data_IF_715422922855
#
_entry.id   IF_715422922855
#
_cell.length_a   1.000
_cell.length_b   1.000
_cell.length_c   1.000
_cell.angle_alpha   90.00
_cell.angle_beta   90.00
_cell.angle_gamma   90.00
#
_symmetry.space_group_name_H-M   'P 1'
#
loop_
_entity.id
_entity.type
_entity.pdbx_description
1 polymer ?
#
# COMPACT_ATOMS: atom_id res chain seq x y z
N UNK A 1 -23.70 -13.46 23.43
CA UNK A 1 -23.65 -13.58 21.83
C UNK A 1 -22.71 -12.49 21.43
N UNK A 2 -21.73 -13.26 20.59
CA UNK A 2 -20.33 -12.03 19.72
C UNK A 2 -20.87 -11.31 18.59
N UNK A 3 -20.75 -10.71 17.99
CA UNK A 3 -20.46 -9.75 16.84
C UNK A 3 -20.28 -11.07 15.54
N UNK A 4 -21.27 -11.51 14.65
CA UNK A 4 -21.08 -12.48 13.93
C UNK A 4 -19.66 -12.47 12.92
N UNK A 5 -20.03 -10.56 12.30
CA UNK A 5 -18.96 -10.12 11.28
C UNK A 5 -17.91 -10.04 11.78
N UNK A 6 -17.10 -9.65 13.07
CA UNK A 6 -16.27 -10.18 13.57
C UNK A 6 -15.72 -11.33 13.96
N UNK A 7 -16.27 -12.34 14.21
CA UNK A 7 -16.52 -13.78 14.33
C UNK A 7 -15.90 -14.64 13.06
N UNK A 8 -16.55 -13.83 12.09
CA UNK A 8 -16.78 -14.72 10.89
C UNK A 8 -14.86 -13.86 10.01
N UNK A 9 -14.68 -12.62 10.41
CA UNK A 9 -13.42 -11.99 10.08
C UNK A 9 -12.08 -12.15 10.72
N UNK A 10 -12.84 -12.97 11.98
CA UNK A 10 -11.28 -13.29 13.15
C UNK A 10 -11.28 -15.07 12.52
N UNK A 11 -12.52 -15.46 12.28
CA UNK A 11 -11.59 -16.91 11.01
C UNK A 11 -11.72 -17.12 10.26
N UNK A 12 -12.20 -15.87 9.46
CA UNK A 12 -11.23 -16.12 7.98
C UNK A 12 -9.56 -16.01 8.03
N UNK A 13 -9.12 -16.97 7.50
CA UNK A 13 -7.39 -16.57 7.76
C UNK A 13 -7.43 -15.97 6.46
N UNK A 14 -6.79 -15.11 6.95
CA UNK A 14 -5.60 -14.13 5.73
C UNK A 14 -4.91 -15.23 5.24
N UNK A 15 -5.21 -15.06 4.53
CA UNK A 15 -4.40 -16.22 2.94
C UNK A 15 -2.59 -15.69 2.87
N UNK A 16 -2.67 -14.44 3.07
CA UNK A 16 -1.25 -14.18 2.79
C UNK A 16 -0.53 -15.05 4.52
N UNK A 17 -1.13 -14.70 5.34
CA UNK A 17 -0.32 -15.28 6.73
C UNK A 17 -0.73 -16.87 6.42
N UNK A 18 -2.03 -17.46 5.82
CA UNK A 18 -1.79 -19.13 5.69
C UNK A 18 -0.35 -19.62 5.15
N UNK A 19 -0.36 -18.56 4.02
CA UNK A 19 1.35 -19.10 2.64
C UNK A 19 2.29 -18.96 3.75
N UNK A 20 2.06 -17.76 4.36
CA UNK A 20 3.93 -17.63 5.15
C UNK A 20 3.73 -19.02 6.40
N UNK A 21 2.58 -19.59 7.16
CA UNK A 21 2.89 -20.55 8.26
C UNK A 21 2.95 -21.76 6.98
N UNK A 22 2.81 -22.05 6.00
CA UNK A 22 2.79 -22.67 5.39
C UNK A 22 4.71 -22.91 4.62
N UNK A 23 5.02 -21.42 4.15
CA UNK A 23 6.65 -21.16 4.40
C UNK A 23 7.28 -21.66 5.27
N UNK A 24 6.91 -21.37 6.99
CA UNK A 24 7.56 -21.64 7.88
C UNK A 24 7.82 -22.98 8.12
N UNK A 25 6.77 -23.94 8.07
CA UNK A 25 6.71 -25.10 7.96
C UNK A 25 7.20 -25.92 7.15
N UNK A 26 7.78 -25.47 5.67
CA UNK A 26 8.39 -25.85 4.82
C UNK A 26 9.90 -25.58 4.98
N UNK A 27 10.33 -24.71 5.50
CA UNK A 27 11.63 -24.36 6.38
C UNK A 27 11.68 -24.94 7.53
N UNK A 28 11.35 -25.44 7.97
CA UNK A 28 11.73 -26.35 9.47
C UNK A 28 11.97 -27.78 8.97
N UNK A 29 11.17 -28.16 7.91
CA UNK A 29 11.22 -29.71 7.01
C UNK A 29 12.54 -29.83 6.00
N UNK A 30 12.92 -29.07 5.44
CA UNK A 30 14.11 -28.95 4.53
C UNK A 30 15.26 -27.86 4.32
N UNK A 31 14.97 -26.78 5.41
CA UNK A 31 16.05 -25.80 5.52
C UNK A 31 15.72 -24.55 4.44
N UNK A 32 16.18 -23.61 5.69
CA UNK A 32 15.29 -22.00 4.86
C UNK A 32 16.11 -21.76 3.32
N UNK A 33 17.39 -22.26 3.17
CA UNK A 33 17.48 -22.17 2.25
C UNK A 33 17.55 -22.84 0.47
N UNK A 34 16.50 -24.23 0.97
CA UNK A 34 15.69 -24.78 0.05
C UNK A 34 14.12 -24.13 -0.26
N UNK A 35 13.88 -22.88 0.34
CA UNK A 35 12.36 -22.82 1.01
C UNK A 35 12.47 -21.47 -0.13
N UNK A 36 12.04 -21.37 -1.27
CA UNK A 36 11.79 -19.71 -2.09
C UNK A 36 10.33 -18.56 -1.61
N UNK A 37 10.46 -17.97 -0.26
CA UNK A 37 9.37 -17.67 -0.17
C UNK A 37 9.13 -16.31 -0.70
N UNK A 38 8.25 -15.95 -1.31
CA UNK A 38 8.26 -14.08 -1.93
C UNK A 38 6.74 -14.10 -1.61
N UNK A 39 5.89 -14.54 -0.30
CA UNK A 39 4.76 -13.99 0.02
C UNK A 39 4.57 -12.77 0.50
N UNK A 40 5.69 -12.67 1.88
CA UNK A 40 5.59 -11.38 2.16
C UNK A 40 6.15 -10.08 1.66
N UNK A 41 5.38 -9.32 1.71
CA UNK A 41 6.28 -7.93 1.45
C UNK A 41 6.45 -7.15 2.41
N UNK A 42 7.65 -7.67 3.46
CA UNK A 42 8.42 -7.13 4.59
C UNK A 42 10.05 -6.28 3.94
N UNK A 43 10.26 -5.47 3.81
CA UNK A 43 11.56 -4.99 3.39
C UNK A 43 12.60 -5.17 3.85
N UNK A 44 13.72 -5.49 3.54
CA UNK A 44 14.90 -6.62 3.32
C UNK A 44 16.30 -5.59 3.76
N UNK A 45 16.10 -4.52 3.13
CA UNK A 45 16.84 -3.28 3.38
C UNK A 45 17.04 -2.99 4.76
N UNK A 46 18.02 -2.82 5.72
CA UNK A 46 18.14 -2.20 6.92
C UNK A 46 17.31 -0.78 6.54
N UNK A 47 17.12 0.03 7.85
CA UNK A 47 16.67 1.10 8.03
C UNK A 47 17.83 1.92 7.84
N UNK A 48 17.73 3.87 7.82
CA UNK A 48 18.74 4.00 6.89
C UNK A 48 19.54 4.45 8.19
N UNK A 49 20.86 4.27 8.46
CA UNK A 49 22.16 4.26 10.01
C UNK A 49 21.62 5.68 10.44
N UNK A 50 21.11 7.24 9.62
CA UNK A 50 20.41 8.07 10.67
C UNK A 50 19.38 7.77 11.66
N UNK A 51 18.47 7.34 10.74
CA UNK A 51 17.63 6.43 12.04
C UNK A 51 17.59 6.21 13.27
N UNK A 52 19.29 5.22 12.85
CA UNK A 52 19.54 4.24 13.96
C UNK A 52 20.09 5.38 15.16
N UNK A 53 20.66 6.43 14.81
CA UNK A 53 21.82 7.35 15.25
C UNK A 53 20.93 8.34 16.01
N UNK A 54 19.97 8.59 15.12
CA UNK A 54 18.43 9.73 15.94
C UNK A 54 18.24 9.24 17.27
N UNK A 55 17.65 7.63 16.87
CA UNK A 55 16.98 6.93 17.84
C UNK A 55 18.02 6.90 19.60
N UNK A 56 19.46 6.42 18.96
CA UNK A 56 20.56 6.37 20.23
C UNK A 56 20.16 7.70 20.85
N UNK A 57 20.78 9.04 19.93
CA UNK A 57 20.82 10.33 20.42
C UNK A 57 19.50 10.88 21.59
N UNK A 58 18.42 10.36 20.70
CA UNK A 58 17.22 10.86 21.40
C UNK A 58 17.40 9.67 22.86
N UNK A 59 17.17 8.58 23.10
CA UNK A 59 17.20 7.83 24.37
C UNK A 59 18.42 8.21 25.28
N UNK A 60 19.64 8.97 24.91
CA UNK A 60 20.51 9.31 25.82
C UNK A 60 20.30 11.20 26.05
N UNK A 61 20.27 11.31 25.60
CA UNK A 61 19.57 13.42 25.31
C UNK A 61 18.84 13.97 26.07
N UNK A 62 17.63 12.94 25.50
CA UNK A 62 16.18 13.04 26.74
C UNK A 62 15.18 12.79 27.58
N UNK A 63 15.29 13.64 28.41
CA UNK A 63 14.38 13.64 29.00
C UNK A 63 13.42 12.52 29.12
N UNK A 64 12.98 11.11 29.67
CA UNK A 64 12.34 9.88 29.51
C UNK A 64 10.92 10.50 30.10
N UNK A 65 9.95 11.54 30.36
CA UNK A 65 8.65 11.85 30.46
C UNK A 65 8.43 12.73 29.03
N UNK A 66 9.35 13.67 28.70
CA UNK A 66 9.14 14.25 27.82
C UNK A 66 8.93 13.38 26.27
N UNK A 67 10.14 12.44 26.31
CA UNK A 67 10.34 11.32 25.02
C UNK A 67 8.92 9.99 24.97
N UNK A 68 8.66 9.96 25.92
CA UNK A 68 7.90 8.74 26.00
C UNK A 68 6.21 9.08 26.79
N UNK A 69 6.36 10.42 26.77
CA UNK A 69 4.61 11.35 27.46
C UNK A 69 3.67 10.76 25.76
N UNK A 70 2.49 11.19 26.45
CA UNK A 70 1.33 11.33 25.52
C UNK A 70 1.83 13.04 24.14
N UNK A 71 1.59 12.90 22.86
CA UNK A 71 1.35 13.90 22.12
C UNK A 71 0.04 14.03 22.38
N UNK A 72 0.12 15.38 21.58
CA UNK A 72 -1.19 15.70 20.84
C UNK A 72 -2.10 15.00 19.72
N UNK A 73 -3.60 14.80 19.91
CA UNK A 73 -3.86 13.76 18.75
C UNK A 73 -3.69 13.74 17.35
N UNK A 74 -3.46 14.61 16.87
CA UNK A 74 -2.59 15.22 15.53
C UNK A 74 -1.07 14.65 15.11
N UNK A 75 -0.57 14.13 16.35
CA UNK A 75 0.40 14.30 16.50
C UNK A 75 1.47 15.57 17.05
N UNK A 76 2.70 15.23 17.56
CA UNK A 76 3.79 16.26 17.89
C UNK A 76 3.70 17.71 16.94
N UNK A 77 4.17 18.80 17.26
CA UNK A 77 3.82 19.85 16.30
C UNK A 77 4.97 19.37 15.18
N UNK A 78 6.22 19.42 15.67
CA UNK A 78 7.62 18.97 15.45
C UNK A 78 7.38 18.19 13.97
N UNK A 79 7.08 16.92 14.55
CA UNK A 79 6.76 16.07 13.44
C UNK A 79 5.37 16.02 12.39
N UNK A 80 5.08 17.00 12.55
CA UNK A 80 3.66 17.27 12.05
C UNK A 80 4.38 18.40 10.92
N UNK A 81 5.46 19.19 10.87
CA UNK A 81 5.86 19.77 10.47
C UNK A 81 7.09 19.58 9.79
N UNK A 82 7.90 18.22 10.32
CA UNK A 82 8.73 17.34 9.09
C UNK A 82 7.95 16.45 8.07
N UNK A 83 6.68 16.31 8.57
CA UNK A 83 5.82 15.60 7.16
C UNK A 83 5.32 16.33 6.16
N UNK A 84 5.28 17.68 6.37
CA UNK A 84 4.74 18.42 6.35
C UNK A 84 5.70 19.38 4.79
N UNK A 85 6.58 19.16 5.72
CA UNK A 85 7.86 20.04 4.79
C UNK A 85 7.99 18.70 3.97
N UNK A 86 8.06 17.63 3.79
CA UNK A 86 8.49 16.62 2.49
C UNK A 86 7.13 16.37 1.53
N UNK A 87 6.32 16.89 2.30
CA UNK A 87 4.54 16.72 1.17
C UNK A 87 4.77 18.27 -0.19
N UNK A 88 5.19 19.45 1.19
CA UNK A 88 5.66 20.25 0.18
C UNK A 88 6.52 20.61 -0.98
N UNK A 89 7.39 19.73 -0.75
CA UNK A 89 8.47 19.67 -2.04
C UNK A 89 8.03 18.94 -3.01
N UNK A 90 6.88 18.00 -3.04
CA UNK A 90 5.96 16.79 -3.75
C UNK A 90 4.81 17.98 -4.54
N UNK A 91 4.37 18.94 -3.40
CA UNK A 91 3.03 19.84 -3.77
C UNK A 91 3.47 21.21 -4.81
N UNK A 92 5.04 21.58 -4.70
CA UNK A 92 5.37 22.49 -5.32
C UNK A 92 5.00 23.64 -4.36
N UNK A 93 4.18 23.81 -3.40
CA UNK A 93 3.85 24.49 -2.62
C UNK A 93 4.08 24.36 -1.21
N UNK A 94 3.80 25.23 -0.42
CA UNK A 94 3.26 25.22 1.29
C UNK A 94 2.61 24.34 1.66
N UNK A 95 2.80 23.04 2.68
CA UNK A 95 1.46 22.18 2.98
C UNK A 95 1.64 22.66 4.27
N UNK A 96 0.38 22.97 4.83
CA UNK A 96 0.84 23.50 6.46
C UNK A 96 0.42 22.25 7.50
N UNK A 97 1.44 22.76 8.55
CA UNK A 97 1.78 21.46 9.36
C UNK A 97 0.08 21.19 9.97
N UNK A 98 -1.29 21.85 10.04
CA UNK A 98 -2.32 21.66 10.49
C UNK A 98 -2.85 20.63 9.26
N UNK A 99 -2.68 20.30 8.35
CA UNK A 99 -2.83 19.68 7.23
C UNK A 99 -2.35 18.35 7.39
N UNK A 100 -1.61 17.89 8.88
CA UNK A 100 -1.59 16.55 8.98
C UNK A 100 -1.54 16.02 10.04
N UNK A 101 -2.40 14.60 9.95
CA UNK A 101 -2.02 13.98 10.98
C UNK A 101 -2.05 12.45 11.40
N UNK A 102 -0.71 12.36 12.20
CA UNK A 102 0.28 11.42 12.09
C UNK A 102 -0.56 10.00 12.53
N UNK A 103 -0.22 8.73 12.46
CA UNK A 103 -0.92 7.85 12.45
C UNK A 103 -0.12 6.53 13.30
N UNK A 104 -0.79 5.28 13.31
CA UNK A 104 -0.26 4.40 13.66
C UNK A 104 0.04 3.46 12.18
N UNK A 105 0.76 4.10 11.23
CA UNK A 105 0.99 3.57 9.86
C UNK A 105 -0.33 3.36 8.97
N UNK A 106 -0.02 3.23 7.19
CA UNK A 106 -0.95 3.14 6.26
C UNK A 106 -2.15 2.50 6.63
N UNK A 107 -2.09 1.48 7.45
CA UNK A 107 -3.79 1.00 7.67
C UNK A 107 -4.41 1.49 8.59
N UNK A 108 -4.01 1.77 9.69
CA UNK A 108 -4.70 3.61 10.38
C UNK A 108 -5.36 4.00 9.61
N UNK A 109 -4.39 5.01 8.71
CA UNK A 109 -4.40 5.98 8.09
C UNK A 109 -5.90 5.73 6.95
N UNK A 110 -5.52 4.56 6.75
CA UNK A 110 -7.36 4.29 5.63
C UNK A 110 -8.21 3.69 6.27
N UNK A 111 -8.46 3.19 7.53
CA UNK A 111 -9.57 2.72 8.62
C UNK A 111 -10.00 4.39 8.81
N UNK A 112 -9.00 5.20 9.36
CA UNK A 112 -9.35 6.47 9.75
C UNK A 112 -10.10 7.16 8.59
N UNK A 113 -9.58 7.30 7.51
CA UNK A 113 -9.92 8.13 5.99
C UNK A 113 -11.26 7.74 6.04
N UNK A 114 -11.92 6.02 5.80
CA UNK A 114 -12.88 5.95 5.59
C UNK A 114 -13.78 5.78 6.71
N UNK A 115 -13.52 5.58 7.75
CA UNK A 115 -14.39 6.27 8.81
C UNK A 115 -14.84 7.41 8.59
N UNK A 116 -14.41 8.31 8.11
CA UNK A 116 -14.35 9.44 8.51
C UNK A 116 -14.83 10.74 7.30
N UNK A 117 -15.15 9.56 6.27
CA UNK A 117 -15.94 10.07 4.92
C UNK A 117 -16.85 9.38 4.59
N UNK A 118 -16.88 7.98 4.97
CA UNK A 118 -18.23 7.01 4.01
C UNK A 118 -19.05 7.05 5.67
N UNK A 119 -20.31 7.23 4.69
CA UNK A 119 -21.50 7.01 5.69
C UNK A 119 -22.32 5.34 5.31
N UNK A 120 -22.68 4.87 6.00
CA UNK A 120 -23.09 3.58 6.17
C UNK A 120 -24.34 3.54 4.77
N UNK A 121 -24.10 2.30 4.09
CA UNK A 121 -24.44 2.34 3.21
C UNK A 121 -23.98 3.36 1.46
N UNK A 122 -23.27 3.77 1.99
CA UNK A 122 -22.84 4.45 1.08
C UNK A 122 -21.85 3.99 -0.14
N UNK A 123 -21.08 4.21 -1.01
CA UNK A 123 -20.63 3.18 -2.04
C UNK A 123 -19.01 3.62 -1.64
N UNK A 124 -17.88 2.58 -1.82
CA UNK A 124 -16.49 2.88 -2.02
C UNK A 124 -16.02 1.89 -3.14
N UNK A 125 -15.25 2.76 -4.11
CA UNK A 125 -14.70 2.27 -5.11
C UNK A 125 -13.32 1.75 -5.42
N UNK A 126 -13.20 0.71 -5.56
CA UNK A 126 -11.91 -0.13 -5.17
C UNK A 126 -11.13 -0.16 -6.46
N UNK A 127 -9.69 0.13 -7.16
CA UNK A 127 -9.22 0.08 -8.61
C UNK A 127 -8.38 -1.55 -8.55
N UNK A 128 -9.36 -2.73 -8.81
CA UNK A 128 -8.44 -4.24 -9.09
C UNK A 128 -6.93 -4.29 -10.06
N UNK A 129 -6.04 -4.65 -9.49
CA UNK A 129 -5.58 -5.20 -8.24
C UNK A 129 -5.35 -4.29 -7.26
N UNK A 130 -5.75 -4.68 -6.18
CA UNK A 130 -5.47 -3.69 -4.80
C UNK A 130 -5.57 -4.85 -3.57
N UNK A 131 -4.42 -3.73 -2.38
CA UNK A 131 -4.89 -4.73 -1.11
C UNK A 131 -6.13 -4.91 -0.56
N UNK A 132 -6.39 -6.26 -0.18
CA UNK A 132 -7.37 -6.88 0.08
C UNK A 132 -7.40 -6.04 1.68
N UNK A 133 -7.18 -5.93 2.44
CA UNK A 133 -7.71 -4.95 3.63
C UNK A 133 -8.68 -3.73 3.22
N UNK A 134 -8.27 -3.42 1.67
CA UNK A 134 -9.00 -2.17 1.70
C UNK A 134 -10.57 -2.36 1.62
N UNK A 135 -10.89 -4.05 1.02
CA UNK A 135 -12.58 -4.28 1.35
C UNK A 135 -12.39 -4.46 2.85
N UNK A 136 -12.08 -4.65 3.68
CA UNK A 136 -12.32 -5.07 5.11
C UNK A 136 -12.55 -3.67 5.50
N UNK A 137 -11.50 -2.75 5.40
CA UNK A 137 -12.21 -0.82 5.93
C UNK A 137 -13.30 -0.65 5.70
N UNK A 138 -13.57 -0.85 4.07
CA UNK A 138 -14.51 -0.21 3.73
C UNK A 138 -15.94 -0.79 4.27
N UNK A 139 -16.09 -1.83 4.50
CA UNK A 139 -16.99 -2.61 4.78
C UNK A 139 -17.22 -2.45 6.28
N UNK A 140 -16.16 -2.29 7.09
CA UNK A 140 -15.89 -2.32 8.46
C UNK A 140 -16.35 -0.56 8.56
N UNK A 141 -16.41 0.44 7.79
CA UNK A 141 -17.15 1.48 7.84
C UNK A 141 -18.39 1.69 7.54
N UNK A 142 -19.14 0.40 6.78
CA UNK A 142 -20.41 0.34 6.52
C UNK A 142 -20.72 0.49 5.18
N UNK A 143 -19.65 0.87 3.83
CA UNK A 143 -19.76 0.83 2.61
C UNK A 143 -20.15 -0.09 2.13
N UNK A 144 -20.51 -0.24 0.77
CA UNK A 144 -20.94 -1.15 -0.39
C UNK A 144 -19.72 -0.47 -1.30
N UNK A 145 -18.97 -2.05 -1.35
CA UNK A 145 -17.52 -2.25 -2.09
C UNK A 145 -18.11 -2.29 -3.67
N UNK A 146 -17.32 -1.26 -4.81
CA UNK A 146 -17.50 -2.03 -6.51
C UNK A 146 -16.43 -1.70 -6.92
N UNK A 147 -15.71 -3.01 -7.15
CA UNK A 147 -14.21 -3.34 -8.01
C UNK A 147 -14.34 -2.86 -9.34
N UNK A 148 -13.16 -2.40 -9.67
CA UNK A 148 -13.28 -2.10 -10.95
C UNK A 148 -11.73 -2.46 -11.49
N UNK A 149 -11.98 -3.60 -12.78
CA UNK A 149 -11.28 -4.39 -13.21
C UNK A 149 -9.96 -3.28 -13.90
N UNK A 150 -9.24 -3.83 -14.21
CA UNK A 150 -8.02 -3.17 -15.05
C UNK A 150 -7.82 -3.28 -16.17
N UNK A 151 -7.66 -1.98 -17.13
CA UNK A 151 -7.87 -2.36 -18.43
C UNK A 151 -7.32 -3.72 -19.51
N UNK A 152 -6.29 -4.01 -18.79
CA UNK A 152 -4.87 -4.90 -19.27
C UNK A 152 -3.91 -4.87 -18.90
N UNK A 153 -2.80 -5.90 -19.10
CA UNK A 153 -1.62 -6.32 -18.84
C UNK A 153 -0.93 -5.42 -18.09
N UNK A 154 -1.21 -4.22 -17.93
CA UNK A 154 -0.32 -2.82 -17.85
C UNK A 154 -1.33 -2.48 -16.50
N UNK A 155 -2.39 -2.81 -16.23
CA UNK A 155 -2.70 -2.82 -14.62
C UNK A 155 -3.52 -1.47 -14.46
N UNK A 156 -3.35 -0.34 -15.56
CA UNK A 156 -4.18 0.49 -15.15
C UNK A 156 -5.55 -0.16 -15.20
N UNK A 157 -6.36 1.12 -14.43
CA UNK A 157 -8.04 0.62 -14.29
C UNK A 157 -8.61 1.51 -15.57
N UNK A 158 -9.71 0.40 -15.77
CA UNK A 158 -10.63 0.41 -16.84
C UNK A 158 -11.58 1.46 -16.99
N UNK A 159 -11.21 2.62 -17.78
CA UNK A 159 -11.72 4.07 -17.76
C UNK A 159 -13.34 3.70 -17.53
N UNK A 160 -14.07 2.73 -18.74
CA UNK A 160 -15.19 3.16 -19.21
C UNK A 160 -16.22 2.24 -17.38
N UNK A 161 -15.40 1.14 -16.67
CA UNK A 161 -16.25 0.77 -15.89
C UNK A 161 -15.86 1.36 -14.95
N UNK A 162 -14.68 2.45 -14.79
CA UNK A 162 -14.82 3.35 -13.72
C UNK A 162 -15.73 4.51 -13.77
N UNK A 163 -15.86 4.81 -14.83
CA UNK A 163 -17.37 5.97 -15.40
C UNK A 163 -18.32 4.97 -14.47
N UNK A 164 -18.80 4.13 -15.10
CA UNK A 164 -19.99 3.26 -14.84
C UNK A 164 -20.44 3.28 -13.43
N UNK A 165 -18.87 2.93 -12.50
CA UNK A 165 -18.88 2.56 -10.68
C UNK A 165 -19.40 3.86 -10.43
N UNK A 166 -18.75 4.81 -10.76
CA UNK A 166 -19.05 6.22 -10.21
C UNK A 166 -20.12 7.07 -10.40
N UNK A 167 -20.62 6.58 -12.03
CA UNK A 167 -22.02 7.32 -12.31
C UNK A 167 -23.11 6.69 -11.80
N UNK A 168 -23.08 5.61 -10.84
CA UNK A 168 -24.15 4.72 -9.79
C UNK A 168 -24.81 5.61 -9.14
N UNK A 169 -24.15 6.80 -8.64
CA UNK A 169 -24.08 7.70 -7.61
C UNK A 169 -23.81 7.18 -6.14
N UNK A 170 -24.38 8.07 -5.01
CA UNK A 170 -24.10 7.57 -3.55
C UNK A 170 -22.26 6.97 -3.64
N UNK A 171 -21.81 7.30 -4.31
CA UNK A 171 -19.95 7.07 -4.33
C UNK A 171 -19.63 8.36 -3.04
N UNK A 172 -18.75 7.81 -2.44
CA UNK A 172 -18.45 8.87 -1.24
C UNK A 172 -16.77 8.49 -1.55
N UNK A 173 -15.85 7.06 -2.12
CA UNK A 173 -14.58 7.47 -1.98
C UNK A 173 -14.38 6.36 -3.16
N UNK A 174 -13.29 6.64 -3.50
CA UNK A 174 -12.20 5.66 -4.66
C UNK A 174 -11.01 5.78 -3.78
N UNK A 175 -10.50 4.42 -3.97
CA UNK A 175 -9.13 3.89 -2.97
C UNK A 175 -8.29 3.82 -4.37
N UNK A 176 -7.15 4.54 -4.06
CA UNK A 176 -6.04 4.32 -5.31
C UNK A 176 -4.62 4.14 -4.47
N UNK A 177 -3.92 2.82 -4.72
CA UNK A 177 -2.35 2.21 -4.78
C UNK A 177 -1.55 2.69 -5.99
N UNK A 178 -0.46 3.81 -5.48
CA UNK A 178 0.32 4.27 -6.61
C UNK A 178 1.30 4.39 -6.16
N UNK A 179 2.84 3.79 -6.27
CA UNK A 179 3.06 2.36 -6.99
C UNK A 179 2.25 1.18 -6.19
N UNK A 180 1.56 0.23 -7.27
CA UNK A 180 0.57 -0.90 -6.75
C UNK A 180 1.10 -1.63 -5.63
N UNK A 181 0.59 -2.31 -4.87
CA UNK A 181 0.82 -4.04 -4.08
C UNK A 181 -0.78 -4.31 -4.92
N UNK A 182 -0.90 -5.75 -5.48
CA UNK A 182 0.62 -5.81 -5.60
C UNK A 182 1.12 -6.18 -7.22
N UNK A 183 0.49 -5.20 -8.05
CA UNK A 183 1.38 -5.67 -9.50
C UNK A 183 2.59 -4.27 -10.03
N UNK A 184 2.66 -3.50 -8.74
CA UNK A 184 3.89 -2.43 -9.13
C UNK A 184 3.79 -1.90 -10.07
N UNK A 185 2.80 -1.79 -10.66
CA UNK A 185 2.56 -0.68 -11.59
C UNK A 185 2.06 0.91 -10.65
N UNK A 186 2.37 2.35 -11.82
CA UNK A 186 2.12 3.24 -10.96
C UNK A 186 1.18 3.95 -12.29
N UNK A 187 0.29 4.66 -11.47
CA UNK A 187 -0.68 5.09 -12.30
C UNK A 187 -0.24 6.48 -13.18
N UNK A 188 -0.49 6.10 -14.30
CA UNK A 188 0.16 7.76 -15.16
C UNK A 188 -0.21 8.91 -14.88
N UNK A 189 -0.15 10.24 -14.70
CA UNK A 189 -0.73 11.19 -15.29
C UNK A 189 -2.07 11.43 -15.52
N UNK A 190 -1.88 10.81 -16.96
CA UNK A 190 -2.55 10.97 -17.59
C UNK A 190 -4.25 10.24 -17.24
N UNK A 191 -3.89 8.85 -16.64
CA UNK A 191 -4.34 8.07 -16.36
C UNK A 191 -5.70 9.12 -14.97
N UNK A 192 -4.78 9.82 -14.08
CA UNK A 192 -5.15 10.21 -13.44
C UNK A 192 -5.84 11.30 -13.79
N UNK A 193 -5.69 12.19 -14.56
CA UNK A 193 -6.43 13.40 -15.37
C UNK A 193 -7.72 13.29 -15.87
N UNK A 194 -7.58 11.52 -16.79
CA UNK A 194 -9.25 11.00 -16.71
C UNK A 194 -10.24 10.56 -15.55
N UNK A 195 -9.83 10.29 -14.75
CA UNK A 195 -10.01 9.86 -13.28
C UNK A 195 -11.00 11.16 -13.15
N UNK A 196 -10.03 12.17 -12.59
CA UNK A 196 -10.38 13.58 -12.14
C UNK A 196 -11.19 13.78 -12.77
N UNK A 197 -11.60 14.28 -14.06
CA UNK A 197 -12.51 14.44 -15.10
C UNK A 197 -14.15 13.37 -14.84
N UNK A 198 -13.86 12.59 -14.66
CA UNK A 198 -14.94 11.55 -14.31
C UNK A 198 -15.48 11.52 -12.93
N UNK A 199 -14.62 12.02 -12.02
CA UNK A 199 -15.06 12.10 -10.42
C UNK A 199 -15.96 13.73 -10.41
N UNK A 200 -14.96 14.52 -11.09
CA UNK A 200 -15.68 16.07 -10.80
C UNK A 200 -17.09 15.99 -11.66
N UNK A 201 -17.58 15.71 -12.62
CA UNK A 201 -18.61 15.58 -13.42
C UNK A 201 -19.35 14.35 -12.63
N UNK A 202 -19.40 13.59 -11.65
CA UNK A 202 -20.00 12.61 -11.17
C UNK A 202 -20.12 13.73 -9.66
N UNK A 203 -19.42 14.19 -9.29
CA UNK A 203 -19.62 15.00 -8.00
C UNK A 203 -20.42 16.02 -8.13
N UNK A 204 -20.05 16.45 -9.26
CA UNK A 204 -21.67 18.32 -10.00
C UNK A 204 -22.80 17.21 -9.92
N UNK A 205 -22.90 16.33 -10.35
CA UNK A 205 -24.50 15.44 -10.58
C UNK A 205 -24.89 15.40 -9.38
N UNK A 206 -24.32 14.31 -8.22
CA UNK A 206 -24.63 13.78 -6.71
C UNK A 206 -24.48 14.98 -6.00
N UNK A 207 -24.20 16.03 -5.66
CA UNK A 207 -24.30 17.12 -5.47
C UNK A 207 -23.16 17.45 -3.91
N UNK A 208 -21.96 16.73 -4.11
CA UNK A 208 -21.72 16.43 -3.09
C UNK A 208 -20.15 15.75 -3.40
N UNK A 209 -19.29 15.96 -2.39
CA UNK A 209 -17.67 15.14 -2.50
C UNK A 209 -17.78 14.61 -3.22
N UNK A 210 -17.12 13.77 -3.91
CA UNK A 210 -16.44 12.39 -3.59
C UNK A 210 -14.96 12.72 -3.55
N UNK A 211 -14.46 11.76 -2.42
CA UNK A 211 -13.00 11.84 -2.21
C UNK A 211 -12.26 10.68 -2.37
N UNK A 212 -11.36 10.73 -3.25
CA UNK A 212 -10.19 10.07 -3.60
C UNK A 212 -9.23 9.89 -2.69
N UNK A 213 -9.16 8.50 -2.21
CA UNK A 213 -8.06 8.20 -0.91
C UNK A 213 -6.91 7.25 -1.70
N UNK A 214 -5.92 8.14 -1.86
CA UNK A 214 -4.39 7.87 -2.06
C UNK A 214 -3.86 7.30 -0.58
N UNK A 215 -3.14 5.95 -1.10
CA UNK A 215 -2.43 5.21 -0.14
C UNK A 215 -1.02 5.13 -0.81
N UNK A 216 -0.16 5.73 0.01
CA UNK A 216 1.43 5.93 -1.11
C UNK A 216 2.35 5.59 -0.36
N UNK A 217 2.12 4.44 0.53
CA UNK A 217 3.43 3.66 1.28
C UNK A 217 4.35 3.33 0.33
N UNK A 218 4.80 3.08 -1.19
CA UNK A 218 5.36 2.54 -2.04
C UNK A 218 5.93 4.04 -2.97
N UNK A 219 5.25 5.41 -2.75
CA UNK A 219 6.37 6.36 -3.61
C UNK A 219 7.81 6.65 -4.04
N UNK A 220 8.11 6.40 -3.22
CA UNK A 220 9.67 6.39 -3.00
C UNK A 220 10.36 5.31 -3.30
N UNK A 221 9.12 4.21 -3.85
CA UNK A 221 10.35 2.90 -3.99
C UNK A 221 9.79 2.59 -5.91
N UNK A 222 10.22 4.13 -6.43
CA UNK A 222 10.06 3.91 -8.29
C UNK A 222 11.76 3.44 -9.05
N UNK A 223 11.71 2.84 -10.29
CA UNK A 223 12.73 2.58 -10.81
C UNK A 223 12.67 3.24 -12.07
N UNK A 224 13.85 3.10 -13.06
CA UNK A 224 14.01 3.63 -14.25
C UNK A 224 13.88 5.72 -14.62
N UNK A 225 13.33 5.95 -13.07
CA UNK A 225 13.49 7.09 -13.24
C UNK A 225 11.73 8.20 -13.82
N UNK A 226 10.72 6.67 -13.40
CA UNK A 226 9.45 6.90 -13.19
C UNK A 226 9.37 7.85 -12.15
N UNK A 227 8.43 8.38 -11.97
CA UNK A 227 7.49 9.72 -11.19
C UNK A 227 5.96 9.19 -10.88
N UNK A 228 6.36 9.05 -9.61
CA UNK A 228 4.68 9.15 -8.94
C UNK A 228 3.58 10.70 -8.65
N UNK A 229 2.73 10.94 -9.44
CA UNK A 229 2.14 12.26 -9.53
C UNK A 229 1.82 12.54 -8.21
N UNK A 230 1.64 13.82 -7.62
CA UNK A 230 1.35 14.26 -6.65
C UNK A 230 0.12 14.36 -6.74
N UNK A 231 -0.94 13.78 -6.72
CA UNK A 231 -2.55 13.27 -6.56
C UNK A 231 -3.44 14.59 -6.39
N UNK A 232 -3.11 15.11 -5.23
CA UNK A 232 -4.04 16.51 -4.93
C UNK A 232 -3.82 17.90 -6.29
N UNK A 233 -2.55 17.68 -6.23
CA UNK A 233 -2.76 18.45 -7.85
C UNK A 233 -3.47 18.38 -9.04
N UNK A 234 -3.65 17.24 -9.14
CA UNK A 234 -4.60 16.27 -10.16
C UNK A 234 -6.12 16.42 -9.77
N UNK A 235 -6.24 15.70 -8.79
CA UNK A 235 -7.73 16.23 -8.02
C UNK A 235 -7.80 16.58 -6.69
N UNK A 236 -8.51 17.86 -6.35
CA UNK A 236 -8.31 18.37 -5.08
C UNK A 236 -8.96 17.66 -4.01
N UNK A 237 -10.13 16.82 -4.19
CA UNK A 237 -11.10 16.26 -2.93
C UNK A 237 -9.55 14.78 -2.73
N UNK A 238 -8.71 14.72 -2.86
CA UNK A 238 -7.69 13.72 -2.43
C UNK A 238 -7.15 13.73 -1.15
N UNK A 239 -7.51 13.03 -0.38
CA UNK A 239 -6.57 12.43 1.34
C UNK A 239 -5.51 11.50 0.80
N UNK A 240 -4.62 11.80 1.42
CA UNK A 240 -3.21 11.03 1.49
C UNK A 240 -3.04 10.60 2.66
N UNK A 241 -2.90 8.94 2.53
CA UNK A 241 -2.50 7.87 3.19
C UNK A 241 -1.08 7.74 2.86
N UNK A 242 0.04 8.12 4.06
CA UNK A 242 0.97 7.51 3.85
C UNK A 242 1.62 6.91 5.20
N UNK A 243 2.66 5.88 4.98
CA UNK A 243 3.85 5.42 5.70
C UNK A 243 5.12 5.08 5.55
N UNK A 244 6.15 5.70 6.95
CA UNK A 244 7.41 5.30 6.73
C UNK A 244 8.22 3.56 6.73
N UNK A 245 7.02 2.80 6.74
CA UNK A 245 6.71 1.18 6.69
C UNK A 245 8.12 1.02 5.71
N UNK A 246 7.94 1.63 4.25
CA UNK A 246 8.80 0.78 3.22
C UNK A 246 10.08 2.25 3.06
N UNK A 247 9.79 2.94 3.04
CA UNK A 247 10.74 4.40 2.99
C UNK A 247 11.64 4.63 3.52
N UNK A 248 11.56 4.31 5.01
CA UNK A 248 12.44 4.56 6.52
C UNK A 248 12.72 2.63 6.69
N UNK A 249 11.96 1.18 6.13
CA UNK A 249 11.93 0.47 6.36
C UNK A 249 11.79 -0.26 7.69
N UNK A 250 10.78 0.40 8.20
CA UNK A 250 10.20 0.37 9.90
C UNK A 250 8.74 0.22 9.87
N UNK A 251 8.62 -1.05 9.44
CA UNK A 251 7.04 -1.23 9.43
C UNK A 251 6.75 -1.92 10.83
N UNK A 252 7.75 -2.60 11.59
CA UNK A 252 7.09 -3.16 12.94
C UNK A 252 6.95 -1.64 13.69
N UNK A 253 7.77 0.33 13.80
CA UNK A 253 7.58 0.86 14.11
C UNK A 253 6.16 1.54 14.01
N UNK A 254 5.40 1.21 13.28
CA UNK A 254 3.90 1.69 13.16
C UNK A 254 3.55 3.30 12.95
N UNK A 255 4.50 3.84 11.75
CA UNK A 255 4.29 5.35 12.04
C UNK A 255 4.22 5.56 10.35
N UNK A 256 2.68 6.75 10.40
CA UNK A 256 2.49 7.00 9.01
C UNK A 256 1.73 8.53 9.41
N UNK A 257 1.03 8.72 8.20
CA UNK A 257 0.14 10.27 8.36
C UNK A 257 -1.12 9.98 7.70
N UNK A 258 -2.09 10.86 7.81
CA UNK A 258 -3.58 11.22 7.09
C UNK A 258 -2.48 12.84 6.82
N UNK A 259 -2.66 13.03 5.29
CA UNK A 259 -2.92 14.61 4.84
C UNK A 259 -4.53 15.01 4.20
N UNK A 260 -4.67 16.19 5.07
CA UNK A 260 -6.00 16.62 3.90
C UNK A 260 -5.65 17.85 3.34
N UNK A 261 -4.94 18.08 2.23
CA UNK A 261 -4.02 19.50 1.57
C UNK A 261 -5.19 20.63 2.13
N UNK A 262 -5.28 21.33 2.26
CA UNK A 262 -5.85 23.06 1.90
C UNK A 262 -6.63 23.05 0.70
N UNK A 263 -6.59 22.45 -0.36
CA UNK A 263 -7.65 22.36 -1.58
C UNK A 263 -8.72 21.37 -1.31
N UNK A 264 -8.93 20.46 -0.80
CA UNK A 264 -9.81 19.79 -0.22
C UNK A 264 -11.14 20.66 -0.12
N UNK A 265 -12.35 20.56 -0.20
CA UNK A 265 -13.44 21.05 -0.23
C UNK A 265 -13.46 20.68 1.40
N UNK A 266 -14.05 21.80 2.16
CA UNK A 266 -14.36 21.64 3.73
C UNK A 266 -13.00 21.37 4.30
N UNK A 267 -12.08 21.80 4.34
CA UNK A 267 -10.86 20.71 4.15
C UNK A 267 -10.40 20.94 6.05
N UNK A 268 -10.72 22.03 6.69
CA UNK A 268 -11.13 22.00 8.11
C UNK A 268 -11.77 21.28 9.04
N UNK A 269 -13.36 20.77 8.49
CA UNK A 269 -14.15 19.59 9.20
C UNK A 269 -13.86 18.45 8.76
N UNK A 270 -13.15 18.56 7.31
CA UNK A 270 -12.21 16.70 6.95
C UNK A 270 -11.29 16.59 7.72
N UNK A 271 -10.60 17.33 8.30
CA UNK A 271 -9.26 16.83 9.27
C UNK A 271 -9.96 16.61 10.44
N UNK A 272 -11.17 17.70 10.79
CA UNK A 272 -12.16 17.81 12.36
C UNK A 272 -12.64 16.26 12.54
N UNK A 273 -12.87 15.72 10.95
CA UNK A 273 -13.84 14.54 11.01
C UNK A 273 -12.88 13.17 11.28
N UNK A 274 -11.35 13.35 10.34
CA UNK A 274 -10.41 12.62 10.83
C UNK A 274 -10.03 12.06 12.03
N UNK A 275 -9.91 13.38 12.81
CA UNK A 275 -9.16 13.53 14.48
C UNK A 275 -10.89 12.85 15.21
N UNK A 276 -11.98 12.52 14.89
CA UNK A 276 -12.90 12.31 15.31
C UNK A 276 -13.21 10.57 15.07
N UNK A 277 -12.37 10.13 13.94
CA UNK A 277 -12.91 8.78 13.40
C UNK A 277 -11.41 8.39 13.94
N UNK A 278 -10.69 8.93 14.42
CA UNK A 278 -9.40 8.21 15.12
C UNK A 278 -9.18 7.75 16.53
N UNK A 279 -10.40 9.01 16.89
CA UNK A 279 -10.68 8.60 18.35
C UNK A 279 -11.81 8.08 18.36
N UNK A 280 -12.52 7.71 17.39
CA UNK A 280 -13.76 6.65 17.97
C UNK A 280 -12.88 5.16 17.71
N UNK A 281 -11.90 4.62 16.58
CA UNK A 281 -11.49 3.54 16.44
C UNK A 281 -10.34 3.64 17.27
N UNK A 282 -9.84 4.26 18.19
CA UNK A 282 -8.82 4.04 19.35
C UNK A 282 -7.71 4.51 19.01
N UNK A 283 -7.31 4.89 17.92
CA UNK A 283 -6.07 5.55 17.03
C UNK A 283 -5.90 6.72 17.70
N UNK A 284 -5.41 7.20 18.93
CA UNK A 284 -5.54 8.35 19.75
C UNK A 284 -4.64 9.47 18.89
N UNK A 285 -2.95 8.68 18.87
CA UNK A 285 -1.85 9.32 18.51
C UNK A 285 -1.26 8.08 18.70
N UNK A 286 -0.09 8.54 17.27
CA UNK A 286 1.16 7.94 16.88
C UNK A 286 2.05 7.76 18.41
N UNK A 287 3.13 6.50 18.15
CA UNK A 287 3.87 6.39 19.07
C UNK A 287 4.79 7.67 19.43
N UNK A 288 5.12 8.23 20.32
CA UNK A 288 5.80 9.42 20.53
C UNK A 288 7.48 9.07 19.86
N UNK A 289 8.40 8.03 20.60
CA UNK A 289 9.26 8.40 20.41
C UNK A 289 9.76 7.99 18.71
N UNK A 290 8.76 7.72 18.30
CA UNK A 290 8.67 7.48 16.33
C UNK A 290 8.49 8.79 15.90
N UNK A 291 7.73 10.06 16.63
CA UNK A 291 7.70 11.03 16.35
C UNK A 291 8.27 11.99 16.63
N UNK A 292 9.08 11.93 17.25
CA UNK A 292 10.39 12.63 17.63
C UNK A 292 12.02 12.03 17.11
N UNK A 293 11.72 11.06 16.54
CA UNK A 293 13.13 10.01 15.16
C UNK A 293 12.68 10.75 13.78
N UNK A 294 11.58 11.07 13.92
CA UNK A 294 10.30 11.67 12.13
C UNK A 294 10.92 13.15 12.02
N UNK A 295 11.17 14.04 13.31
CA UNK A 295 11.40 15.21 12.92
C UNK A 295 13.01 15.16 13.01
N UNK A 296 13.78 14.28 12.76
CA UNK A 296 15.01 14.71 12.12
C UNK A 296 15.17 13.44 10.75
N UNK A 297 14.23 12.27 10.25
CA UNK A 297 14.22 11.39 9.36
C UNK A 297 13.23 11.70 8.64
N UNK A 298 12.77 12.70 8.31
CA UNK A 298 11.05 12.82 7.45
C UNK A 298 11.74 12.97 5.86
N UNK A 299 13.22 13.13 5.55
CA UNK A 299 14.07 13.58 4.31
C UNK A 299 14.66 12.40 4.02
N UNK A 300 14.68 11.15 5.04
CA UNK A 300 15.50 10.42 4.69
C UNK A 300 15.49 9.38 3.66
N UNK A 301 15.93 9.46 1.95
CA UNK A 301 16.11 8.46 1.08
C UNK A 301 16.31 7.09 1.04
N UNK A 302 15.27 6.21 0.95
CA UNK A 302 15.52 4.59 1.36
C UNK A 302 16.61 4.11 0.02
N UNK A 303 17.39 3.45 0.56
CA UNK A 303 18.29 2.96 -0.60
C UNK A 303 17.17 1.59 -1.16
N UNK A 304 16.99 1.73 -2.73
CA UNK A 304 16.39 0.60 -3.27
C UNK A 304 17.08 -0.07 -4.25
N UNK A 305 18.56 -0.05 -4.31
CA UNK A 305 19.21 -0.32 -5.13
C UNK A 305 19.42 -1.93 -5.47
N UNK A 306 18.88 -2.84 -4.45
CA UNK A 306 18.85 -4.45 -3.88
C UNK A 306 17.76 -4.59 -4.73
N UNK A 307 16.18 -3.60 -4.20
CA UNK A 307 15.11 -3.74 -4.81
C UNK A 307 15.11 -3.75 -6.27
N UNK A 308 15.65 -3.09 -6.74
CA UNK A 308 16.13 -2.53 -8.56
C UNK A 308 16.69 -3.62 -9.17
N UNK A 309 18.30 -4.11 -8.63
CA UNK A 309 18.65 -5.30 -8.98
C UNK A 309 17.76 -7.32 -8.79
N UNK A 310 17.14 -7.35 -7.50
CA UNK A 310 16.44 -8.71 -7.83
C UNK A 310 14.85 -8.36 -8.32
N UNK A 311 14.01 -7.02 -8.88
CA UNK A 311 12.99 -6.84 -9.80
C UNK A 311 13.71 -7.09 -11.30
N UNK A 312 15.18 -6.62 -11.47
CA UNK A 312 15.70 -6.91 -13.04
C UNK A 312 15.78 -8.21 -13.29
N UNK A 313 16.52 -9.22 -12.40
CA UNK A 313 17.15 -10.42 -12.30
C UNK A 313 15.87 -11.38 -12.39
N UNK A 314 14.56 -11.08 -11.72
CA UNK A 314 13.42 -11.90 -11.63
C UNK A 314 12.72 -11.48 -12.94
N UNK A 315 12.19 -10.41 -13.28
CA UNK A 315 11.71 -10.12 -14.61
C UNK A 315 12.71 -10.54 -15.60
N UNK A 316 13.70 -10.26 -16.06
CA UNK A 316 14.58 -10.60 -17.22
C UNK A 316 14.66 -12.12 -17.27
N UNK A 317 14.78 -12.85 -16.35
CA UNK A 317 14.89 -14.33 -16.10
C UNK A 317 13.10 -15.11 -16.75
N UNK A 318 12.36 -14.70 -15.33
CA UNK A 318 10.79 -14.67 -15.71
C UNK A 318 10.59 -15.20 -17.37
N UNK A 319 10.84 -13.77 -17.68
CA UNK A 319 10.43 -13.26 -19.31
C UNK A 319 11.29 -14.27 -19.93
N UNK A 320 12.29 -14.44 -19.75
CA UNK A 320 12.91 -15.28 -20.93
C UNK A 320 12.54 -16.51 -21.02
N UNK A 321 12.36 -16.92 -19.81
CA UNK A 321 11.40 -18.72 -19.41
C UNK A 321 10.27 -18.53 -19.95
N UNK A 322 9.46 -17.70 -20.40
CA UNK A 322 7.90 -17.38 -21.11
C UNK A 322 7.39 -17.48 -20.49
N UNK A 323 7.33 -17.04 -19.19
CA UNK A 323 6.80 -16.41 -18.03
C UNK A 323 6.25 -14.69 -18.38
N UNK A 324 4.56 -14.38 -18.78
CA UNK A 324 4.13 -13.36 -18.95
C UNK A 324 4.42 -12.53 -17.26
N UNK A 325 4.63 -11.12 -17.74
CA UNK A 325 5.25 -10.44 -16.12
C UNK A 325 4.60 -9.20 -16.67
N UNK A 326 4.22 -8.50 -15.51
CA UNK A 326 3.59 -7.21 -15.47
C UNK A 326 5.06 -6.55 -14.75
N UNK A 327 5.59 -5.65 -15.84
CA UNK A 327 7.43 -5.08 -15.41
C UNK A 327 6.95 -4.05 -14.40
N UNK A 328 7.70 -4.24 -13.46
CA UNK A 328 7.15 -3.06 -12.35
C UNK A 328 7.78 -1.81 -12.32
N UNK A 329 7.08 -0.76 -12.09
CA UNK A 329 7.60 0.38 -12.32
C UNK A 329 7.64 0.91 -10.46
N UNK A 330 7.26 0.37 -9.63
CA UNK A 330 7.27 0.84 -8.36
C UNK A 330 7.28 -0.27 -7.23
N UNK A 331 6.79 -0.03 -5.81
CA UNK A 331 6.91 -1.13 -5.08
C UNK A 331 8.21 -1.97 -4.71
N UNK A 332 7.98 -3.13 -4.19
CA UNK A 332 8.43 -4.34 -4.69
C UNK A 332 7.86 -5.49 -5.02
N UNK A 333 7.04 -5.73 -6.04
CA UNK A 333 5.97 -6.87 -6.17
C UNK A 333 6.27 -7.14 -7.83
N UNK A 334 6.37 -8.61 -8.35
CA UNK A 334 5.97 -9.07 -9.73
C UNK A 334 4.99 -9.58 -9.37
N UNK A 335 3.76 -9.12 -10.49
CA UNK A 335 2.85 -9.77 -10.82
C UNK A 335 2.63 -10.50 -12.09
N UNK A 336 2.73 -12.12 -11.67
CA UNK A 336 3.01 -13.06 -12.75
C UNK A 336 1.80 -13.67 -12.82
N UNK A 337 1.30 -13.66 -14.88
CA UNK A 337 0.21 -14.12 -15.29
C UNK A 337 -0.01 -15.31 -15.06
N UNK A 338 -0.89 -16.56 -14.76
CA UNK A 338 -1.00 -17.64 -14.90
C UNK A 338 -0.48 -18.48 -15.86
N UNK A 339 0.35 -19.13 -16.31
CA UNK A 339 0.32 -19.54 -17.51
C UNK A 339 -0.64 -21.45 -17.68
N UNK A 340 -1.01 -20.40 -19.45
CA UNK A 340 -2.47 -21.91 -19.96
C UNK A 340 -3.42 -21.67 -19.70
N UNK A 341 -4.12 -20.40 -18.72
CA UNK A 341 -5.84 -20.40 -18.09
C UNK A 341 -5.54 -20.63 -16.82
N UNK A 342 -4.45 -21.38 -16.15
CA UNK A 342 -4.73 -22.21 -15.14
C UNK A 342 -5.40 -20.84 -13.99
N UNK A 343 -5.80 -21.14 -12.98
CA UNK A 343 -6.47 -20.07 -11.75
C UNK A 343 -5.16 -19.41 -11.06
N UNK A 344 -4.80 -18.98 -10.11
CA UNK A 344 -3.91 -18.22 -9.58
C UNK A 344 -3.32 -19.10 -9.09
N UNK A 345 -4.56 -19.66 -7.78
CA UNK A 345 -4.44 -20.71 -7.03
C UNK A 345 -3.64 -22.11 -7.56
N UNK A 346 -4.08 -22.55 -8.86
CA UNK A 346 -3.50 -23.42 -9.54
C UNK A 346 -2.09 -23.33 -9.72
N UNK A 347 -1.68 -22.34 -10.15
CA UNK A 347 -0.55 -22.06 -10.74
C UNK A 347 0.29 -22.09 -9.32
N UNK A 348 -0.24 -21.15 -8.52
CA UNK A 348 0.80 -21.24 -6.63
C UNK A 348 0.75 -22.31 -6.00
N UNK A 349 -0.31 -23.53 -6.63
CA UNK A 349 -0.14 -25.18 -5.95
C UNK A 349 1.14 -25.50 -6.53
N UNK A 350 1.39 -25.43 -8.18
CA UNK A 350 2.07 -26.12 -8.92
C UNK A 350 3.67 -25.35 -8.23
N UNK A 351 3.65 -24.26 -7.96
CA UNK A 351 4.78 -23.57 -7.83
C UNK A 351 5.61 -24.04 -6.53
N UNK A 352 4.46 -24.25 -5.36
CA UNK A 352 4.67 -25.08 -4.13
C UNK A 352 5.63 -26.52 -4.55
N UNK A 353 5.53 -27.23 -5.87
CA UNK A 353 6.11 -27.95 -6.00
C UNK A 353 8.14 -28.18 -6.09
N UNK A 354 8.15 -27.04 -6.61
CA UNK A 354 9.37 -26.70 -7.14
C UNK A 354 9.76 -25.69 -5.81
N UNK A 355 9.14 -25.49 -4.57
CA UNK A 355 9.59 -24.55 -3.43
C UNK A 355 9.48 -23.13 -3.76
N UNK A 356 8.87 -22.76 -4.25
CA UNK A 356 8.25 -21.29 -4.71
C UNK A 356 7.22 -20.74 -4.17
N UNK A 357 6.81 -20.34 -2.93
CA UNK A 357 5.97 -19.68 -2.49
C UNK A 357 5.43 -18.07 -3.17
N UNK A 358 4.19 -18.04 -4.09
CA UNK A 358 3.30 -16.99 -4.20
C UNK A 358 2.31 -16.87 -3.71
N UNK A 359 1.76 -15.96 -3.78
CA UNK A 359 0.22 -15.15 -3.31
C UNK A 359 -0.90 -15.22 -5.07
N UNK A 360 -1.50 -16.16 -4.27
CA UNK A 360 -2.83 -15.81 -5.56
C UNK A 360 -3.56 -14.51 -5.62
N UNK A 361 -3.87 -13.99 -6.82
CA UNK A 361 -4.68 -12.96 -7.24
C UNK A 361 -5.86 -12.58 -6.44
N UNK A 362 -6.38 -13.59 -6.53
CA UNK A 362 -7.93 -13.52 -6.31
C UNK A 362 -8.55 -12.56 -5.10
N UNK A 363 -7.55 -12.79 -3.70
CA UNK A 363 -7.80 -11.71 -3.50
C UNK A 363 -7.33 -9.90 -3.08
N UNK A 364 -6.83 -10.06 -4.33
CA UNK A 364 -6.15 -9.01 -4.59
C UNK A 364 -7.86 -8.07 -5.89
N UNK A 365 -8.41 -8.91 -6.36
CA UNK A 365 -9.76 -8.73 -7.03
C UNK A 365 -9.61 -8.79 -8.43
N UNK A 366 -8.43 -9.33 -8.65
CA UNK A 366 -8.39 -9.94 -10.30
C UNK A 366 -7.66 -11.09 -9.93
N UNK A 367 -8.36 -11.95 -10.79
CA UNK A 367 -8.25 -13.79 -11.04
C UNK A 367 -6.51 -14.10 -11.97
N UNK A 368 -6.43 -15.26 -12.14
CA UNK A 368 -5.40 -15.70 -13.07
C UNK A 368 -3.51 -14.93 -13.27
N UNK A 369 -3.15 -14.53 -11.60
CA UNK A 369 -2.23 -14.03 -11.61
C UNK A 369 -1.53 -13.95 -10.00
N UNK A 370 -0.18 -14.27 -10.11
CA UNK A 370 0.43 -14.23 -8.37
C UNK A 370 1.31 -13.34 -8.52
N UNK A 371 0.71 -13.10 -6.99
CA UNK A 371 2.14 -11.91 -6.83
C UNK A 371 3.31 -12.80 -6.15
N UNK A 372 4.51 -11.90 -6.75
CA UNK A 372 5.98 -12.33 -6.32
C UNK A 372 6.00 -11.04 -5.28
N UNK A 373 6.72 -10.93 -4.31
CA UNK A 373 7.67 -10.13 -3.30
C UNK A 373 9.08 -9.99 -3.62
N UNK A 374 9.67 -9.70 -4.61
CA UNK A 374 10.96 -9.20 -4.26
C UNK A 374 12.14 -9.00 -3.18
N UNK A 375 11.29 -8.04 -2.20
CA UNK A 375 12.56 -7.82 -1.33
C UNK A 375 12.55 -8.66 -0.18
N UNK A 376 13.95 -9.69 -1.13
CA UNK A 376 14.63 -10.95 -0.45
C UNK A 376 15.69 -10.65 -0.70
N UNK A 377 16.85 -11.46 -0.03
CA UNK A 377 18.19 -11.09 -0.63
C UNK A 377 18.70 -11.55 -2.28
N UNK A 378 19.65 -11.01 -2.78
CA UNK A 378 19.96 -11.01 -3.88
C UNK A 378 20.40 -12.44 -4.10
N UNK A 379 20.95 -13.04 -2.76
CA UNK A 379 21.45 -14.62 -2.90
C UNK A 379 20.24 -15.54 -3.00
N UNK A 380 18.68 -15.23 -2.25
CA UNK A 380 17.70 -16.00 -2.41
C UNK A 380 17.31 -15.56 -3.92
N UNK A 381 17.03 -14.52 -4.74
CA UNK A 381 16.72 -14.33 -5.71
C UNK A 381 17.54 -15.38 -6.99
N UNK A 382 18.54 -15.08 -6.85
CA UNK A 382 19.65 -16.01 -8.02
C UNK A 382 19.32 -17.53 -7.41
N UNK A 383 19.13 -17.63 -5.86
CA UNK A 383 18.94 -19.61 -5.96
C UNK A 383 17.63 -19.84 -6.49
N UNK A 384 16.78 -19.07 -6.75
CA UNK A 384 15.41 -19.19 -6.88
C UNK A 384 15.13 -19.94 -8.47
N UNK A 385 16.00 -18.75 -9.32
CA UNK A 385 15.93 -19.48 -10.81
C UNK A 385 16.28 -20.34 -11.41
N UNK A 386 17.13 -21.79 -10.95
CA UNK A 386 16.61 -23.14 -11.04
C UNK A 386 15.36 -23.43 -10.74
N UNK A 387 14.73 -23.10 -10.01
CA UNK A 387 13.07 -23.67 -9.72
C UNK A 387 12.62 -23.01 -10.52
N UNK A 388 12.16 -21.64 -10.59
CA UNK A 388 12.06 -21.21 -11.66
C UNK A 388 11.89 -21.76 -13.29
N UNK A 389 12.83 -21.99 -13.64
CA UNK A 389 13.07 -22.94 -14.55
C UNK A 389 12.37 -24.32 -14.41
N UNK A 390 12.22 -25.43 -13.47
CA UNK A 390 11.49 -26.54 -13.62
C UNK A 390 10.08 -26.23 -13.19
N UNK A 391 9.52 -24.90 -13.22
CA UNK A 391 8.21 -24.56 -13.40
C UNK A 391 7.85 -24.09 -14.64
N UNK A 392 8.53 -23.30 -14.92
CA UNK A 392 8.41 -23.36 -16.66
C UNK A 392 8.55 -24.82 -17.66
N UNK A 393 9.27 -25.78 -16.89
CA UNK A 393 9.65 -26.89 -17.57
C UNK A 393 8.09 -27.51 -17.50
N UNK A 394 7.42 -27.64 -16.48
CA UNK A 394 6.46 -28.23 -15.81
C UNK A 394 5.19 -27.51 -17.18
N UNK A 395 5.42 -26.28 -17.49
CA UNK A 395 3.88 -25.70 -18.30
C UNK A 395 4.72 -26.35 -20.00
N UNK A 396 5.95 -26.45 -20.05
CA UNK A 396 6.45 -26.89 -21.25
C UNK A 396 6.16 -25.04 -22.16
N UNK A 397 7.12 -24.43 -21.30
CA UNK A 397 7.75 -23.12 -22.12
C UNK A 397 9.28 -22.60 -21.92
#
# INVERSE_FOLDING_TARGET
MIEEKMLALGKSENEIRVIAAYADKRRSEIGSENVFDFSIGNPNVPAPEKVKNTLIELLQSRDSLSLHGYTPAPGAMAARKAAARQESKRAGYEIPAESIYLTSGASSSLSISMSALVRRGEKVVLLAPFFSEYKVFAENAGAEVIIVPPAGDDMQPFMAAFEDAVSQGGVAAVVINSPNNPSGAVLSEQTLRVMAKILNAAQEEQGRSIYLISDEPYRELVYGGVSVPFVPNIYHNTIVCYSYSKSLSLPGERLGYIMVPPCVADSADVFAAVGGAGRALGYICATSLMQHMLTECADVQPDISSYARNRDTLYDALSSMGFDCVKPDGAFYLFIKAPKGDSASDFCEKAKQSEIILVPSDSFGVGGYARLAYCVSEEMTAASLPAFKKLAQLYGL
#
